data_IF_778896340071
#
_entry.id   IF_778896340071
#
_cell.length_a   1.000
_cell.length_b   1.000
_cell.length_c   1.000
_cell.angle_alpha   90.00
_cell.angle_beta   90.00
_cell.angle_gamma   90.00
#
_symmetry.space_group_name_H-M   'P 1'
#
loop_
_entity.id
_entity.type
_entity.pdbx_description
1 polymer ?
#
# COMPACT_ATOMS: atom_id res chain seq x y z
N UNK A 1 7.95 7.27 6.50
CA UNK A 1 9.86 7.63 7.24
C UNK A 1 10.21 6.18 7.98
N UNK A 2 9.60 5.99 8.78
CA UNK A 2 10.18 4.55 9.43
C UNK A 2 10.72 3.45 8.35
N UNK A 3 9.67 2.74 7.74
CA UNK A 3 9.71 1.83 6.36
C UNK A 3 10.80 2.37 4.88
N UNK A 4 10.90 3.60 5.61
CA UNK A 4 11.87 3.99 4.14
C UNK A 4 13.25 3.60 4.98
N UNK A 5 13.53 4.07 5.99
CA UNK A 5 14.73 3.91 6.62
C UNK A 5 14.95 2.29 6.74
N UNK A 6 13.92 1.72 7.32
CA UNK A 6 13.89 0.29 7.15
C UNK A 6 14.52 -0.46 5.94
N UNK A 7 14.04 0.17 4.75
CA UNK A 7 14.23 -0.30 3.31
C UNK A 7 15.34 -0.02 2.84
N UNK A 8 16.05 1.33 3.17
CA UNK A 8 17.61 1.43 3.03
C UNK A 8 18.31 0.73 3.50
N UNK A 9 18.18 0.34 4.80
CA UNK A 9 18.95 -0.01 5.41
C UNK A 9 18.79 -1.61 5.29
N UNK A 10 17.95 -2.78 5.01
CA UNK A 10 17.83 -3.29 4.18
C UNK A 10 18.85 -3.66 2.89
N UNK A 11 18.92 -2.99 2.15
CA UNK A 11 19.77 -2.60 0.51
C UNK A 11 21.27 -2.41 1.34
N UNK A 12 21.40 -1.82 2.22
CA UNK A 12 22.79 -1.34 2.55
C UNK A 12 23.57 -2.85 2.92
N UNK A 13 22.36 -3.54 4.21
CA UNK A 13 23.24 -4.78 5.23
C UNK A 13 22.29 -6.28 4.72
N UNK A 14 21.83 -6.05 3.63
CA UNK A 14 21.11 -7.60 3.31
C UNK A 14 20.80 -8.42 3.92
N UNK A 15 20.48 -8.41 5.15
CA UNK A 15 20.33 -9.17 6.48
C UNK A 15 18.44 -9.49 6.09
N UNK A 16 18.91 -11.03 6.00
CA UNK A 16 17.50 -11.86 6.22
C UNK A 16 16.61 -11.66 7.23
N UNK A 17 16.68 -11.29 8.58
CA UNK A 17 16.52 -11.02 9.62
C UNK A 17 15.31 -9.93 9.55
N UNK A 18 16.22 -8.51 8.79
CA UNK A 18 14.99 -7.41 8.02
C UNK A 18 14.57 -7.40 7.23
N UNK A 19 14.28 -8.20 6.28
CA UNK A 19 13.69 -8.62 5.12
C UNK A 19 12.24 -9.41 5.78
N UNK A 20 12.60 -10.16 6.71
CA UNK A 20 11.63 -10.89 7.48
C UNK A 20 10.48 -10.06 8.21
N UNK A 21 11.17 -8.90 9.03
CA UNK A 21 10.65 -7.82 9.67
C UNK A 21 9.97 -7.16 8.75
N UNK A 22 10.29 -6.46 7.66
CA UNK A 22 9.49 -5.65 6.45
C UNK A 22 8.53 -6.27 6.05
N UNK A 23 8.30 -7.85 5.32
CA UNK A 23 7.68 -8.33 4.69
C UNK A 23 6.66 -8.72 5.87
N UNK A 24 6.71 -9.30 7.15
CA UNK A 24 5.24 -9.47 8.37
C UNK A 24 4.76 -7.83 8.98
N UNK A 25 5.29 -6.75 8.18
CA UNK A 25 5.12 -5.59 8.79
C UNK A 25 3.99 -5.24 7.42
N UNK A 26 4.43 -5.26 6.16
CA UNK A 26 3.47 -5.00 5.37
C UNK A 26 2.81 -5.84 5.45
N UNK A 27 2.40 -7.58 4.97
CA UNK A 27 1.75 -8.56 5.86
C UNK A 27 0.59 -8.33 6.90
N UNK A 28 0.78 -8.03 7.49
CA UNK A 28 -0.32 -7.48 8.58
C UNK A 28 -1.18 -5.83 8.27
N UNK A 29 -0.22 -5.13 7.76
CA UNK A 29 -0.88 -4.26 7.25
C UNK A 29 -1.54 -4.54 5.97
N UNK A 30 -1.50 -5.16 5.30
CA UNK A 30 -2.28 -5.56 3.80
C UNK A 30 -3.22 -6.56 4.04
N UNK A 31 -3.20 -7.72 5.16
CA UNK A 31 -4.28 -8.89 5.18
C UNK A 31 -5.28 -8.58 6.56
N UNK A 32 -4.45 -7.44 7.58
CA UNK A 32 -5.63 -6.97 8.77
C UNK A 32 -5.64 -5.42 8.87
N UNK A 33 -5.37 -4.56 8.18
CA UNK A 33 -5.67 -3.22 7.48
C UNK A 33 -4.12 -2.31 8.43
N UNK A 34 -4.49 -1.08 7.99
CA UNK A 34 -3.37 -0.11 8.16
C UNK A 34 -3.77 0.37 9.52
N UNK A 35 -4.47 0.45 10.44
CA UNK A 35 -4.53 0.13 12.04
C UNK A 35 -3.93 -0.48 12.60
N UNK A 36 -4.07 -2.04 12.00
CA UNK A 36 -3.39 -2.69 13.11
C UNK A 36 -1.82 -2.66 12.87
N UNK A 37 -1.20 -1.86 11.94
CA UNK A 37 0.31 -2.04 12.10
C UNK A 37 0.81 -1.93 13.79
N UNK A 38 1.75 -2.12 14.25
CA UNK A 38 2.20 -2.05 14.80
C UNK A 38 2.84 -0.43 15.84
N UNK A 39 3.06 0.40 14.32
CA UNK A 39 3.26 1.58 14.80
C UNK A 39 1.57 2.39 14.78
N UNK A 40 0.98 2.15 14.18
CA UNK A 40 -1.07 2.55 14.61
C UNK A 40 -1.26 2.77 15.85
N UNK A 41 -1.15 1.12 16.09
CA UNK A 41 -1.20 0.87 18.08
C UNK A 41 -1.00 1.65 18.76
N UNK A 42 0.74 1.54 18.55
CA UNK A 42 1.43 2.66 19.36
C UNK A 42 0.92 3.58 19.05
N UNK A 43 0.64 4.54 18.70
CA UNK A 43 0.30 5.72 17.97
C UNK A 43 -1.13 6.01 18.83
N UNK A 44 -1.85 5.39 18.86
CA UNK A 44 -3.55 5.37 18.99
C UNK A 44 -3.42 5.13 20.65
N UNK A 45 -2.29 4.27 21.22
CA UNK A 45 -2.26 3.97 22.53
C UNK A 45 -1.76 5.08 23.34
N UNK A 46 -0.31 5.07 23.11
CA UNK A 46 -0.07 6.37 23.86
C UNK A 46 -0.16 8.10 23.47
N UNK A 47 -0.19 8.12 22.05
CA UNK A 47 -0.34 9.75 21.38
C UNK A 47 -2.15 9.95 21.04
N UNK A 48 -2.63 9.35 20.83
CA UNK A 48 -3.80 9.72 20.35
C UNK A 48 -4.58 10.67 22.14
N UNK A 49 -4.46 9.71 22.82
CA UNK A 49 -5.12 9.69 24.68
C UNK A 49 -4.70 11.58 25.12
N UNK A 50 -3.68 11.66 24.26
CA UNK A 50 -3.07 13.26 24.74
C UNK A 50 -2.85 14.08 24.03
N UNK A 51 -3.90 14.00 22.28
CA UNK A 51 -4.19 15.16 21.48
C UNK A 51 -5.86 15.65 22.20
N UNK A 52 -6.11 16.49 22.25
CA UNK A 52 -7.45 17.13 22.82
C UNK A 52 -7.97 17.46 21.28
N UNK A 53 -8.83 16.86 20.82
CA UNK A 53 -9.50 17.16 19.59
C UNK A 53 -10.26 15.73 18.65
N UNK A 54 -11.50 15.86 17.99
CA UNK A 54 -11.86 14.75 16.97
C UNK A 54 -11.33 15.36 15.65
N UNK A 55 -9.84 14.63 15.40
CA UNK A 55 -9.63 14.53 14.47
C UNK A 55 -10.60 13.67 13.41
N UNK A 56 -10.68 14.84 12.45
CA UNK A 56 -11.03 14.07 11.09
C UNK A 56 -11.08 12.39 10.99
N UNK A 57 -12.24 12.24 10.90
CA UNK A 57 -11.75 10.22 10.63
C UNK A 57 -11.05 10.30 9.52
N UNK A 58 -10.17 10.40 8.37
CA UNK A 58 -9.48 10.47 7.09
C UNK A 58 -10.17 9.03 6.95
N UNK A 59 -10.53 8.81 5.73
CA UNK A 59 -10.86 7.73 5.42
C UNK A 59 -9.40 6.36 5.09
N UNK A 60 -10.05 5.07 5.82
CA UNK A 60 -9.17 4.15 6.13
C UNK A 60 -8.59 3.50 5.28
N UNK A 61 -9.46 3.47 3.52
CA UNK A 61 -9.05 2.83 2.35
C UNK A 61 -7.73 3.24 1.82
N UNK A 62 -7.78 4.22 1.35
CA UNK A 62 -6.54 4.92 0.53
C UNK A 62 -4.99 4.50 1.61
N UNK A 63 -4.70 4.31 3.01
CA UNK A 63 -3.22 3.44 2.95
C UNK A 63 -3.62 2.28 3.14
N UNK A 64 -4.79 1.71 3.18
CA UNK A 64 -4.91 0.00 2.94
C UNK A 64 -3.94 -0.43 1.58
N UNK A 65 -4.47 0.60 0.37
CA UNK A 65 -4.26 0.15 -0.89
C UNK A 65 -2.79 0.10 -0.86
N UNK A 66 -2.04 1.54 -0.36
CA UNK A 66 -0.46 1.43 -0.66
C UNK A 66 0.37 0.17 0.44
N UNK A 67 -0.25 -0.47 1.47
CA UNK A 67 0.16 -1.83 1.58
C UNK A 67 0.09 -2.69 1.33
N UNK A 68 -0.84 -3.20 0.61
CA UNK A 68 -1.19 -4.12 -0.55
C UNK A 68 -0.15 -4.09 -1.86
N UNK A 69 -0.16 -2.29 -2.39
CA UNK A 69 1.24 -2.34 -3.12
C UNK A 69 2.52 -2.80 -2.87
N UNK A 70 3.13 -2.65 -1.52
CA UNK A 70 4.09 -2.55 -1.05
C UNK A 70 4.32 -4.20 -0.46
N UNK A 71 2.93 -4.75 -0.18
CA UNK A 71 3.25 -6.19 -0.23
C UNK A 71 3.50 -6.77 -0.96
N UNK A 72 3.14 -6.64 -2.58
CA UNK A 72 3.66 -7.22 -3.37
C UNK A 72 5.00 -7.28 -3.75
N UNK A 73 5.47 -5.72 -3.84
CA UNK A 73 7.11 -5.49 -4.00
C UNK A 73 8.13 -6.33 -2.99
N UNK A 74 7.62 -6.37 -1.86
CA UNK A 74 8.63 -7.04 -0.98
C UNK A 74 8.23 -8.74 -0.54
N UNK A 75 7.00 -8.82 -1.47
CA UNK A 75 6.87 -10.66 -1.68
C UNK A 75 8.01 -11.03 -2.90
N UNK A 76 8.14 -9.90 -3.94
CA UNK A 76 8.81 -10.12 -5.22
C UNK A 76 10.77 -10.39 -4.36
N UNK A 77 10.74 -9.30 -3.85
CA UNK A 77 11.96 -8.86 -2.97
C UNK A 77 13.01 -10.23 -2.22
N UNK A 78 11.23 -11.02 -1.00
CA UNK A 78 11.50 -12.50 -0.75
C UNK A 78 11.74 -13.41 -1.87
N UNK A 79 11.22 -13.51 -2.65
CA UNK A 79 11.21 -14.34 -3.73
C UNK A 79 12.48 -14.43 -4.83
N UNK A 80 13.34 -12.76 -4.82
CA UNK A 80 14.19 -12.93 -5.74
C UNK A 80 15.76 -13.39 -4.68
N UNK A 81 15.53 -13.18 -3.71
CA UNK A 81 15.94 -13.53 -2.69
C UNK A 81 16.96 -14.89 -2.11
N UNK A 82 15.29 -15.98 -2.01
CA UNK A 82 15.13 -17.19 -2.30
C UNK A 82 15.87 -18.10 -3.51
N UNK A 83 15.65 -17.08 -4.55
CA UNK A 83 16.43 -17.58 -6.02
C UNK A 83 17.69 -17.21 -5.25
N UNK A 84 18.36 -16.44 -5.21
CA UNK A 84 19.49 -15.78 -5.30
C UNK A 84 19.31 -14.90 -6.99
N UNK A 85 18.44 -14.31 -6.95
CA UNK A 85 18.46 -13.65 -8.38
C UNK A 85 18.67 -11.80 -8.31
N UNK A 86 19.98 -11.44 -8.00
CA UNK A 86 19.68 -10.04 -7.19
C UNK A 86 19.64 -8.99 -7.90
N UNK A 87 19.57 -9.52 -9.65
CA UNK A 87 18.70 -7.82 -10.57
C UNK A 87 16.84 -7.97 -10.22
N UNK A 88 16.69 -9.08 -9.68
CA UNK A 88 15.17 -9.32 -9.87
C UNK A 88 15.20 -8.55 -7.96
N UNK A 89 15.62 -8.54 -7.56
CA UNK A 89 15.88 -8.25 -5.98
C UNK A 89 16.02 -6.77 -5.68
N UNK A 90 17.08 -6.15 -6.88
CA UNK A 90 17.54 -4.61 -6.64
C UNK A 90 16.36 -4.04 -7.39
N UNK A 91 15.82 -4.02 -8.19
CA UNK A 91 14.30 -3.59 -8.81
C UNK A 91 12.57 -4.00 -8.20
N UNK A 92 12.86 -4.87 -7.25
CA UNK A 92 11.57 -5.20 -6.79
C UNK A 92 11.84 -3.85 -5.08
N UNK A 93 13.14 -4.28 -4.71
CA UNK A 93 13.52 -3.32 -3.73
C UNK A 93 13.69 -1.65 -4.13
N UNK A 94 14.26 -1.43 -5.18
CA UNK A 94 13.95 -0.30 -5.70
C UNK A 94 12.25 0.26 -6.10
N UNK A 95 12.10 -0.83 -6.62
CA UNK A 95 10.27 -0.25 -6.69
C UNK A 95 9.34 -0.19 -5.77
N UNK A 96 9.70 -0.75 -4.59
CA UNK A 96 9.13 -0.19 -3.04
C UNK A 96 9.64 0.96 -2.66
N UNK A 97 11.01 0.98 -2.62
CA UNK A 97 11.21 2.06 -2.24
C UNK A 97 11.40 3.82 -2.91
N UNK A 98 11.03 3.58 -4.31
CA UNK A 98 9.78 5.22 -5.10
C UNK A 98 8.67 4.83 -5.09
N UNK A 99 7.85 3.85 -4.73
CA UNK A 99 6.67 3.84 -4.18
C UNK A 99 6.95 4.40 -2.67
N UNK A 100 7.60 4.43 -1.73
CA UNK A 100 7.87 4.54 -0.61
C UNK A 100 8.20 6.30 -0.26
N UNK A 101 8.95 6.77 -1.63
CA UNK A 101 9.57 8.22 -1.68
C UNK A 101 8.34 9.06 -1.79
N UNK A 102 7.40 8.66 -3.14
CA UNK A 102 6.41 9.14 -3.71
C UNK A 102 5.26 9.74 -2.70
N UNK A 103 5.22 8.36 -1.57
CA UNK A 103 4.01 8.96 -0.65
C UNK A 103 4.73 9.76 0.53
N UNK A 104 6.22 9.77 0.71
CA UNK A 104 6.49 10.97 1.28
C UNK A 104 6.54 12.06 1.00
N UNK A 105 7.18 12.38 -0.27
CA UNK A 105 7.63 13.86 -0.78
C UNK A 105 6.48 14.92 -1.37
N UNK A 106 5.28 13.87 -1.59
CA UNK A 106 4.36 14.81 -2.04
C UNK A 106 2.95 14.77 -0.96
N UNK A 107 2.98 14.30 -0.02
CA UNK A 107 1.76 14.19 0.59
C UNK A 107 0.74 13.81 0.59
N UNK A 108 0.69 13.24 -0.60
CA UNK A 108 -0.20 13.24 -1.04
C UNK A 108 -0.74 11.68 -1.33
N UNK A 109 -1.76 11.42 -1.12
CA UNK A 109 -2.17 9.94 -0.85
C UNK A 109 -2.35 9.59 -2.35
N UNK A 110 -1.59 9.36 -3.51
CA UNK A 110 -1.47 8.41 -4.44
C UNK A 110 -2.56 7.77 -4.80
N UNK A 111 -3.07 6.99 -3.66
CA UNK A 111 -4.09 6.16 -3.40
C UNK A 111 -5.31 6.33 -2.88
N UNK A 112 -5.50 8.01 -3.01
CA UNK A 112 -6.93 8.30 -2.59
C UNK A 112 -7.18 8.83 -4.13
N UNK A 113 -5.90 9.56 -4.78
CA UNK A 113 -6.67 9.72 -6.02
C UNK A 113 -6.81 8.31 -7.59
N UNK A 114 -5.93 8.19 -7.52
CA UNK A 114 -5.81 6.64 -8.25
C UNK A 114 -7.04 5.98 -7.57
N UNK A 115 -7.35 5.61 -6.08
CA UNK A 115 -8.78 4.87 -5.82
C UNK A 115 -9.88 6.04 -6.50
N UNK A 116 -9.81 6.94 -6.57
CA UNK A 116 -11.28 7.81 -6.97
C UNK A 116 -10.81 7.85 -8.36
N UNK A 117 -9.96 8.07 -9.20
CA UNK A 117 -9.69 8.06 -10.71
C UNK A 117 -10.15 6.61 -11.20
N UNK A 118 -9.83 4.99 -10.59
CA UNK A 118 -10.32 3.67 -10.89
C UNK A 118 -11.65 3.52 -10.60
N UNK A 119 -12.31 4.02 -9.26
CA UNK A 119 -14.03 4.01 -8.75
C UNK A 119 -14.75 5.00 -10.36
N UNK A 120 -14.15 6.36 -10.39
CA UNK A 120 -14.55 6.53 -11.63
C UNK A 120 -14.49 6.19 -12.82
N UNK A 121 -13.40 5.49 -13.01
CA UNK A 121 -13.38 4.80 -14.55
C UNK A 121 -14.27 3.41 -14.22
N UNK A 122 -14.79 2.95 -13.27
CA UNK A 122 -14.95 1.38 -13.02
C UNK A 122 -16.66 1.94 -12.96
N UNK A 123 -17.11 3.21 -12.33
CA UNK A 123 -18.40 3.90 -12.78
C UNK A 123 -18.71 4.00 -14.11
N UNK A 124 -18.21 3.98 -15.18
CA UNK A 124 -17.99 4.75 -16.59
C UNK A 124 -18.03 3.40 -17.31
N UNK A 125 -17.30 2.30 -17.28
CA UNK A 125 -17.39 1.03 -17.38
C UNK A 125 -18.98 0.42 -17.54
N UNK A 126 -19.07 0.68 -15.91
CA UNK A 126 -20.81 -0.13 -15.53
C UNK A 126 -21.79 0.78 -16.35
N UNK A 127 -21.41 2.08 -16.45
CA UNK A 127 -22.82 2.95 -16.88
C UNK A 127 -22.49 2.40 -18.75
N UNK A 128 -21.37 2.47 -19.26
CA UNK A 128 -21.32 1.78 -20.62
C UNK A 128 -22.34 0.45 -20.98
N UNK A 129 -21.63 -0.42 -19.73
CA UNK A 129 -22.39 -1.64 -19.80
C UNK A 129 -23.97 -1.57 -19.61
N UNK A 130 -24.38 -0.98 -19.30
CA UNK A 130 -26.13 -0.35 -18.70
C UNK A 130 -26.61 0.17 -20.15
N UNK A 131 -25.62 1.19 -20.91
CA UNK A 131 -26.25 1.51 -22.21
C UNK A 131 -26.08 0.73 -23.43
N UNK A 132 -25.12 -0.64 -23.46
CA UNK A 132 -25.38 -1.18 -24.26
C UNK A 132 -26.89 -2.55 -24.02
N UNK A 133 -26.40 -2.84 -22.88
CA UNK A 133 -27.70 -3.71 -22.09
C UNK A 133 -29.08 -3.31 -22.53
N UNK A 134 -29.20 -1.90 -22.70
CA UNK A 134 -30.38 -1.02 -22.69
C UNK A 134 -30.95 -0.62 -24.40
N UNK A 135 -29.96 -1.10 -25.19
CA UNK A 135 -29.78 -1.71 -26.86
C UNK A 135 -30.34 -2.95 -26.83
N UNK A 136 -29.98 -3.79 -25.94
CA UNK A 136 -30.33 -5.47 -26.67
C UNK A 136 -31.27 -5.64 -25.52
N UNK A 137 -32.49 -5.26 -25.53
CA UNK A 137 -34.00 -5.28 -24.53
C UNK A 137 -35.04 -6.10 -25.62
N UNK A 138 -35.00 -7.18 -25.68
CA UNK A 138 -36.22 -7.17 -26.95
C UNK A 138 -37.48 -6.21 -27.05
N UNK A 139 -37.89 -5.96 -28.16
CA UNK A 139 -38.84 -5.35 -28.15
C UNK A 139 -40.29 -5.96 -27.87
N UNK A 140 -40.38 -5.55 -26.69
CA UNK A 140 -42.05 -6.15 -26.54
C UNK A 140 -42.83 -5.36 -26.77
#
# INVERSE_FOLDING_TARGET
MITTLLLALLLITESWALLAYIFTAFALGALIGPKATPQALIFSKLIKPRLKGQAPLEDVRPPHFAQVVGFIFISLAVTAYLLDISALFTIAVGGALAAAFLNAAFNYCLGCELYLLLARFRSWISRSKSVENSYNLPSL
#
